data_IF_406830761527
#
_entry.id   IF_406830761527
#
_cell.length_a   1.000
_cell.length_b   1.000
_cell.length_c   1.000
_cell.angle_alpha   90.00
_cell.angle_beta   90.00
_cell.angle_gamma   90.00
#
_symmetry.space_group_name_H-M   'P 1'
#
loop_
_entity.id
_entity.type
_entity.pdbx_description
1 polymer ?
#
# COMPACT_ATOMS: atom_id res chain seq x y z
N UNK A 1 -70.43 -18.71 48.98
CA UNK A 1 -69.84 -18.72 47.90
C UNK A 1 -69.09 -16.77 47.69
N UNK A 2 -68.89 -16.70 48.93
CA UNK A 2 -68.46 -15.01 49.04
C UNK A 2 -67.21 -15.12 49.57
N UNK A 3 -66.45 -15.89 50.10
CA UNK A 3 -65.20 -15.63 51.18
C UNK A 3 -63.80 -16.56 49.57
N UNK A 4 -64.21 -16.81 49.03
CA UNK A 4 -63.35 -17.60 47.77
C UNK A 4 -62.61 -16.74 47.30
N UNK A 5 -63.48 -15.18 47.11
CA UNK A 5 -63.55 -14.38 46.03
C UNK A 5 -62.62 -13.16 46.42
N UNK A 6 -62.42 -13.06 47.31
CA UNK A 6 -61.38 -12.15 48.07
C UNK A 6 -60.02 -12.71 48.32
N UNK A 7 -59.46 -13.72 48.17
CA UNK A 7 -58.24 -14.15 48.56
C UNK A 7 -57.51 -14.16 47.12
N UNK A 8 -58.38 -13.88 45.98
CA UNK A 8 -57.80 -14.03 44.81
C UNK A 8 -57.76 -12.81 43.98
N UNK A 9 -58.19 -11.75 44.96
CA UNK A 9 -57.83 -10.43 44.26
C UNK A 9 -56.91 -9.94 45.00
N UNK A 10 -56.47 -10.09 45.99
CA UNK A 10 -55.21 -10.01 47.07
C UNK A 10 -54.00 -10.39 46.69
N UNK A 11 -54.26 -12.05 45.97
CA UNK A 11 -53.04 -12.43 44.64
C UNK A 11 -52.71 -11.42 43.95
N UNK A 12 -54.02 -11.41 42.96
CA UNK A 12 -53.23 -10.52 41.65
C UNK A 12 -53.20 -9.26 42.44
N UNK A 13 -53.07 -8.05 43.06
CA UNK A 13 -52.81 -7.03 43.29
C UNK A 13 -51.82 -7.31 43.38
N UNK A 14 -50.83 -8.18 44.75
CA UNK A 14 -49.31 -8.52 44.54
C UNK A 14 -48.48 -8.86 43.76
N UNK A 15 -49.27 -9.69 42.28
CA UNK A 15 -48.85 -9.90 41.56
C UNK A 15 -48.71 -8.35 40.24
N UNK A 16 -49.27 -7.43 39.83
CA UNK A 16 -49.22 -6.40 39.62
C UNK A 16 -48.31 -5.44 40.34
N UNK A 17 -47.97 -5.63 41.41
CA UNK A 17 -47.27 -4.77 42.09
C UNK A 17 -45.88 -5.08 42.01
N UNK A 18 -45.64 -6.47 42.05
CA UNK A 18 -44.30 -7.24 41.57
C UNK A 18 -44.26 -6.93 39.93
N UNK A 19 -45.13 -6.54 38.88
CA UNK A 19 -45.34 -6.45 37.36
C UNK A 19 -44.59 -5.13 37.35
N UNK A 20 -45.29 -4.22 38.43
CA UNK A 20 -44.93 -3.04 38.43
C UNK A 20 -43.24 -2.47 38.66
N UNK A 21 -43.17 -3.34 39.77
CA UNK A 21 -41.71 -3.12 39.42
C UNK A 21 -40.33 -3.93 39.41
N UNK A 22 -41.01 -4.58 38.25
CA UNK A 22 -40.29 -5.11 36.98
C UNK A 22 -40.69 -4.21 36.34
N UNK A 23 -41.20 -3.65 35.76
CA UNK A 23 -41.47 -2.59 34.48
C UNK A 23 -41.33 -1.32 34.70
N UNK A 24 -40.60 -1.20 35.94
CA UNK A 24 -40.00 -0.14 36.38
C UNK A 24 -38.38 -0.67 36.88
N UNK A 25 -38.14 -1.43 36.90
CA UNK A 25 -36.41 -1.91 36.45
C UNK A 25 -35.97 -1.77 34.96
N UNK A 26 -37.18 -1.37 34.08
CA UNK A 26 -37.12 -1.85 32.60
C UNK A 26 -36.84 -0.91 32.35
N UNK A 27 -36.63 0.81 32.87
CA UNK A 27 -36.11 1.82 32.36
C UNK A 27 -35.24 2.49 33.47
N UNK A 28 -33.72 1.98 33.89
CA UNK A 28 -32.92 2.38 33.85
C UNK A 28 -32.40 3.07 32.27
N UNK A 29 -33.07 4.24 32.13
CA UNK A 29 -31.97 5.19 31.50
C UNK A 29 -30.41 5.27 31.52
N UNK A 30 -29.96 3.70 30.99
CA UNK A 30 -28.58 3.88 30.48
C UNK A 30 -28.02 5.20 30.08
N UNK A 31 -27.83 5.91 31.05
CA UNK A 31 -27.00 6.71 30.68
C UNK A 31 -25.83 6.74 29.90
N UNK A 32 -25.91 7.02 28.72
CA UNK A 32 -24.87 6.86 27.64
C UNK A 32 -23.90 6.31 27.37
N UNK A 33 -23.91 4.64 27.89
CA UNK A 33 -22.25 4.19 28.56
C UNK A 33 -21.51 4.50 26.86
N UNK A 34 -20.09 5.04 27.12
CA UNK A 34 -19.81 5.45 25.85
C UNK A 34 -19.07 4.52 25.22
N UNK A 35 -19.45 2.99 25.17
CA UNK A 35 -19.18 1.92 25.13
C UNK A 35 -20.39 1.23 24.08
N UNK A 36 -20.14 1.09 22.44
CA UNK A 36 -21.07 0.14 21.78
C UNK A 36 -21.49 -1.09 22.65
N UNK A 37 -22.05 -1.19 22.82
CA UNK A 37 -23.07 -3.16 23.15
C UNK A 37 -22.72 -4.00 22.32
N UNK A 38 -21.64 -4.73 21.54
CA UNK A 38 -21.33 -5.84 20.63
C UNK A 38 -21.82 -6.85 21.24
N UNK A 39 -21.77 -7.07 22.46
CA UNK A 39 -22.34 -8.35 22.59
C UNK A 39 -23.35 -8.90 22.94
N UNK A 40 -24.32 -8.00 22.91
CA UNK A 40 -26.35 -8.07 23.20
C UNK A 40 -26.76 -7.57 22.06
N UNK A 41 -25.73 -7.28 20.91
CA UNK A 41 -26.12 -6.69 19.29
C UNK A 41 -25.80 -8.01 18.65
N UNK A 42 -25.61 -9.14 19.21
CA UNK A 42 -25.50 -10.40 18.25
C UNK A 42 -26.89 -11.50 18.69
N UNK A 43 -27.00 -11.96 17.57
CA UNK A 43 -28.22 -12.50 17.16
C UNK A 43 -29.31 -11.55 16.49
N UNK A 44 -29.47 -11.39 15.63
CA UNK A 44 -29.92 -11.39 14.30
C UNK A 44 -29.43 -11.54 12.64
N UNK A 45 -30.35 -12.69 11.96
CA UNK A 45 -29.25 -12.45 10.67
C UNK A 45 -29.73 -11.43 9.82
N UNK A 46 -28.13 -11.20 9.89
CA UNK A 46 -27.98 -9.69 8.38
C UNK A 46 -27.97 -8.42 8.75
N UNK A 47 -27.61 -8.24 10.27
CA UNK A 47 -27.92 -6.79 10.87
C UNK A 47 -26.12 -6.21 11.05
N UNK A 48 -25.80 -5.50 9.95
CA UNK A 48 -24.55 -4.38 10.47
C UNK A 48 -24.33 -3.96 11.51
N UNK A 49 -23.27 -4.43 12.30
CA UNK A 49 -23.59 -3.45 13.83
C UNK A 49 -22.40 -2.35 13.68
N UNK A 50 -23.81 -1.28 13.71
CA UNK A 50 -23.43 0.27 13.70
C UNK A 50 -22.65 0.71 15.29
N UNK A 51 -22.02 1.03 15.46
CA UNK A 51 -21.19 1.62 17.16
C UNK A 51 -21.25 3.06 16.79
N UNK A 52 -21.69 4.11 15.66
CA UNK A 52 -22.19 5.55 15.95
C UNK A 52 -20.97 6.05 16.61
N UNK A 53 -19.72 5.82 16.35
CA UNK A 53 -18.29 6.46 16.77
C UNK A 53 -18.42 6.00 18.41
N UNK A 54 -18.91 5.30 18.93
CA UNK A 54 -18.36 4.64 20.26
C UNK A 54 -17.60 4.05 20.73
N UNK A 55 -16.75 3.84 21.86
CA UNK A 55 -15.48 3.05 22.23
C UNK A 55 -16.04 1.48 22.24
N UNK A 56 -15.39 0.40 21.67
CA UNK A 56 -14.75 -1.12 22.17
C UNK A 56 -13.65 -1.22 23.18
N UNK A 57 -13.79 -2.10 23.75
CA UNK A 57 -12.70 -2.40 24.29
C UNK A 57 -11.60 -3.72 23.39
N UNK A 58 -10.93 -3.14 23.39
CA UNK A 58 -9.91 -4.59 22.44
C UNK A 58 -10.32 -6.07 22.69
N UNK A 59 -10.56 -5.76 23.77
CA UNK A 59 -11.17 -7.63 24.64
C UNK A 59 -12.38 -8.29 24.59
N UNK A 60 -13.39 -7.52 23.87
CA UNK A 60 -14.64 -7.53 23.65
C UNK A 60 -14.45 -7.48 22.03
N UNK A 61 -14.00 -7.35 21.23
CA UNK A 61 -14.02 -7.28 19.85
C UNK A 61 -12.98 -8.34 19.36
N UNK A 62 -11.41 -8.86 20.32
CA UNK A 62 -11.22 -10.44 20.09
C UNK A 62 -12.22 -11.16 20.33
N UNK A 63 -12.81 -11.36 21.17
CA UNK A 63 -14.02 -12.32 21.72
C UNK A 63 -14.76 -12.45 20.83
N UNK A 64 -15.27 -11.06 20.34
CA UNK A 64 -16.51 -11.44 19.44
C UNK A 64 -15.63 -12.05 17.37
N UNK A 65 -14.73 -11.65 17.68
CA UNK A 65 -14.05 -12.45 16.37
C UNK A 65 -13.26 -13.67 16.71
N UNK A 66 -12.87 -14.21 17.68
CA UNK A 66 -12.47 -15.68 18.00
C UNK A 66 -13.88 -16.36 18.03
N UNK A 67 -15.18 -16.13 18.57
CA UNK A 67 -15.97 -16.43 19.03
C UNK A 67 -17.13 -16.74 17.76
N UNK A 68 -16.87 -15.84 16.95
CA UNK A 68 -17.43 -15.74 15.32
C UNK A 68 -17.58 -16.97 14.82
N UNK A 69 -16.17 -17.68 14.44
CA UNK A 69 -16.15 -18.65 13.94
C UNK A 69 -16.95 -20.13 14.04
N UNK A 70 -17.23 -20.07 15.42
CA UNK A 70 -18.05 -21.22 15.94
C UNK A 70 -19.38 -21.00 16.07
N UNK A 71 -20.06 -19.21 15.58
CA UNK A 71 -21.41 -19.46 16.09
C UNK A 71 -22.20 -19.77 14.68
N UNK A 72 -22.92 -20.64 14.59
CA UNK A 72 -24.25 -21.00 13.81
C UNK A 72 -24.95 -20.15 13.70
N UNK A 73 -25.28 -19.25 14.33
CA UNK A 73 -26.17 -17.96 14.03
C UNK A 73 -26.26 -16.58 13.61
N UNK A 74 -24.58 -16.50 14.17
CA UNK A 74 -24.03 -15.27 13.05
C UNK A 74 -24.13 -16.14 11.19
N UNK A 75 -23.80 -14.82 10.35
CA UNK A 75 -24.55 -15.43 8.89
C UNK A 75 -23.05 -16.25 9.07
N UNK A 76 -22.90 -17.36 8.62
CA UNK A 76 -21.60 -18.32 8.98
C UNK A 76 -20.40 -18.14 7.67
N UNK A 77 -21.10 -16.71 7.27
CA UNK A 77 -20.23 -16.29 5.59
C UNK A 77 -19.87 -14.60 6.05
N UNK A 78 -20.04 -14.00 6.78
CA UNK A 78 -19.45 -12.39 7.71
C UNK A 78 -20.02 -12.13 9.09
N UNK A 79 -18.79 -11.28 9.74
CA UNK A 79 -18.94 -10.10 10.65
C UNK A 79 -18.85 -8.75 10.41
N UNK A 80 -20.07 -8.32 10.15
CA UNK A 80 -19.89 -6.84 9.64
C UNK A 80 -20.12 -5.62 10.84
N UNK A 81 -19.33 -5.05 11.19
CA UNK A 81 -18.97 -4.07 12.42
C UNK A 81 -18.56 -2.14 11.78
N UNK A 82 -19.09 -1.08 12.37
CA UNK A 82 -18.67 -0.05 11.25
C UNK A 82 -18.82 1.21 12.75
N UNK A 83 -18.31 2.47 12.34
CA UNK A 83 -18.33 3.56 13.01
C UNK A 83 -17.42 2.78 14.63
N UNK A 84 -16.77 2.29 14.61
CA UNK A 84 -16.38 1.85 16.56
C UNK A 84 -14.87 2.80 16.77
N UNK A 85 -14.76 3.00 17.94
CA UNK A 85 -13.37 3.39 18.29
C UNK A 85 -12.78 1.92 19.45
N UNK A 86 -11.44 1.52 19.29
CA UNK A 86 -11.18 0.43 19.80
C UNK A 86 -10.07 1.16 20.66
N UNK A 87 -10.24 1.10 22.24
CA UNK A 87 -9.39 1.08 23.03
C UNK A 87 -8.87 0.01 23.81
N UNK A 88 -7.27 0.21 23.74
CA UNK A 88 -6.28 -1.29 23.79
C UNK A 88 -5.58 -2.07 22.90
N UNK A 89 -4.53 -2.53 23.38
CA UNK A 89 -4.11 -3.47 22.13
C UNK A 89 -5.05 -4.05 21.34
N UNK A 90 -5.64 -4.79 20.29
CA UNK A 90 -6.54 -5.87 19.64
C UNK A 90 -5.43 -6.70 19.14
N UNK A 91 -5.01 -7.74 19.95
CA UNK A 91 -4.13 -8.97 19.44
C UNK A 91 -4.81 -10.29 19.15
N UNK A 92 -4.56 -10.64 17.49
CA UNK A 92 -5.37 -11.32 16.88
C UNK A 92 -4.52 -12.05 15.99
N UNK A 93 -2.73 -12.24 16.85
CA UNK A 93 -1.92 -13.19 16.05
C UNK A 93 -2.35 -14.69 15.94
N UNK A 94 -2.27 -15.33 15.28
CA UNK A 94 -2.54 -16.75 14.78
C UNK A 94 -3.96 -17.12 14.62
N UNK A 95 -4.49 -16.28 14.30
CA UNK A 95 -6.23 -16.84 14.28
C UNK A 95 -6.20 -17.19 13.24
N UNK A 96 -7.46 -18.04 12.54
CA UNK A 96 -7.97 -18.26 11.36
C UNK A 96 -9.38 -17.82 11.66
N UNK A 97 -9.63 -17.11 10.50
CA UNK A 97 -11.06 -16.63 10.62
C UNK A 97 -11.85 -17.20 9.32
N UNK A 98 -12.38 -18.19 9.08
CA UNK A 98 -13.41 -18.79 7.61
C UNK A 98 -14.80 -17.80 7.67
N UNK A 99 -14.42 -16.57 7.88
CA UNK A 99 -15.55 -16.02 7.34
C UNK A 99 -15.24 -13.87 6.73
N UNK A 100 -15.86 -13.90 6.03
CA UNK A 100 -15.78 -12.31 5.70
C UNK A 100 -15.75 -11.44 7.14
N UNK A 101 -14.68 -10.80 7.28
CA UNK A 101 -14.32 -9.50 8.57
C UNK A 101 -14.33 -8.50 7.57
N UNK A 102 -15.81 -7.22 8.29
CA UNK A 102 -15.44 -5.80 7.71
C UNK A 102 -15.67 -4.82 9.18
N UNK A 103 -14.70 -4.35 9.44
CA UNK A 103 -14.20 -3.44 10.11
C UNK A 103 -14.34 -1.92 9.58
N UNK A 104 -15.20 -1.38 9.51
CA UNK A 104 -15.35 0.03 8.42
C UNK A 104 -15.73 0.86 9.11
N UNK A 105 -14.35 2.01 8.95
CA UNK A 105 -14.90 3.22 9.62
C UNK A 105 -13.92 3.01 11.20
N UNK A 106 -13.26 2.32 11.13
CA UNK A 106 -12.99 1.87 12.74
C UNK A 106 -11.69 3.11 13.16
N UNK A 107 -11.69 3.30 14.51
CA UNK A 107 -10.15 4.03 15.24
C UNK A 107 -9.70 2.85 15.92
N UNK A 108 -8.50 2.05 15.82
CA UNK A 108 -7.63 1.72 16.45
C UNK A 108 -7.13 2.98 17.42
N UNK A 109 -7.20 2.82 18.73
CA UNK A 109 -6.49 3.75 19.04
C UNK A 109 -4.77 3.17 19.44
N UNK A 110 -4.77 1.80 19.83
CA UNK A 110 -3.94 1.19 20.21
C UNK A 110 -3.17 0.16 19.27
N UNK A 111 -1.89 -0.21 19.92
CA UNK A 111 -1.87 -1.38 18.39
C UNK A 111 -2.51 -2.61 18.09
N UNK A 112 -2.28 -2.76 16.45
CA UNK A 112 -2.53 -3.92 16.12
C UNK A 112 -2.37 -5.05 15.63
N UNK A 113 -2.39 -6.28 16.16
CA UNK A 113 -1.65 -7.49 15.54
C UNK A 113 -2.68 -8.55 14.95
N UNK A 114 -1.94 -8.80 13.62
CA UNK A 114 -2.95 -10.08 13.05
C UNK A 114 -2.00 -10.63 12.15
N UNK A 115 -0.72 -10.90 13.25
CA UNK A 115 0.37 -11.25 12.26
C UNK A 115 0.09 -13.18 12.22
N UNK A 116 1.08 -14.01 11.22
CA UNK A 116 0.59 -15.44 11.17
C UNK A 116 -0.75 -15.97 11.13
N UNK A 117 -1.62 -14.50 10.56
CA UNK A 117 -3.16 -15.08 10.81
C UNK A 117 -3.55 -15.90 9.17
N UNK A 118 -4.38 -16.62 9.54
CA UNK A 118 -5.13 -16.92 8.49
C UNK A 118 -7.03 -16.58 7.83
N UNK A 119 -6.75 -15.95 6.59
CA UNK A 119 -8.30 -15.16 6.54
C UNK A 119 -8.89 -16.17 5.24
N UNK A 120 -9.89 -16.80 5.61
CA UNK A 120 -10.14 -17.80 4.74
C UNK A 120 -11.28 -17.18 3.39
N UNK A 121 -11.65 -15.57 4.08
CA UNK A 121 -12.28 -15.04 2.86
C UNK A 121 -11.99 -13.66 3.32
N UNK A 122 -12.43 -12.68 2.62
CA UNK A 122 -11.77 -11.06 2.04
C UNK A 122 -12.57 -10.73 4.14
N UNK A 123 -11.10 -9.97 4.08
CA UNK A 123 -11.13 -8.77 5.16
C UNK A 123 -10.97 -7.35 4.73
N UNK A 124 -11.96 -6.72 4.98
CA UNK A 124 -11.43 -5.17 5.30
C UNK A 124 -11.69 -3.90 6.01
N UNK A 125 -10.93 -3.29 6.16
CA UNK A 125 -10.40 -2.23 6.59
C UNK A 125 -10.78 -0.81 6.08
N UNK A 126 -11.30 -0.72 5.27
CA UNK A 126 -11.94 0.54 4.17
C UNK A 126 -12.38 1.88 5.36
N UNK A 127 -11.71 3.01 5.38
CA UNK A 127 -11.98 3.88 5.71
C UNK A 127 -11.56 3.85 7.46
N UNK A 128 -10.81 3.07 7.72
CA UNK A 128 -9.85 2.72 9.19
C UNK A 128 -9.25 3.53 9.47
N UNK A 129 -8.84 3.86 10.58
CA UNK A 129 -7.66 4.78 11.12
C UNK A 129 -6.86 3.74 12.04
N UNK A 130 -5.52 3.69 12.13
CA UNK A 130 -4.34 3.09 13.32
C UNK A 130 -3.67 4.45 13.51
N UNK A 131 -3.66 4.31 14.51
CA UNK A 131 -2.71 5.43 15.41
C UNK A 131 -1.58 4.66 16.19
N UNK A 132 -1.31 3.84 16.42
CA UNK A 132 -0.12 3.17 16.20
C UNK A 132 0.24 2.14 15.33
N UNK A 133 1.16 0.73 15.93
CA UNK A 133 1.54 0.04 15.22
C UNK A 133 0.39 -1.06 14.71
N UNK A 134 0.00 -0.90 13.57
CA UNK A 134 -0.47 -2.14 12.87
C UNK A 134 0.21 -3.78 12.10
N UNK A 135 0.12 -4.86 12.18
CA UNK A 135 1.05 -5.65 12.44
C UNK A 135 0.30 -6.49 11.87
N UNK A 136 0.38 -6.64 10.33
CA UNK A 136 -0.15 -7.81 8.98
C UNK A 136 1.08 -9.42 8.58
N UNK A 137 1.88 -8.94 9.36
CA UNK A 137 3.23 -9.86 8.78
C UNK A 137 2.79 -11.21 8.48
N UNK A 138 3.00 -11.90 7.59
CA UNK A 138 3.00 -13.20 7.06
C UNK A 138 1.80 -13.62 7.50
N UNK A 139 0.73 -12.84 7.26
CA UNK A 139 -1.07 -13.31 7.06
C UNK A 139 -0.87 -13.88 5.58
N UNK A 140 -1.93 -14.88 5.65
CA UNK A 140 -2.42 -15.54 4.11
C UNK A 140 -3.78 -14.96 4.24
N UNK A 141 -4.41 -14.78 2.82
CA UNK A 141 -5.62 -14.37 2.35
C UNK A 141 -5.85 -15.65 1.20
N UNK A 142 -7.33 -16.38 1.22
CA UNK A 142 -7.81 -16.75 0.21
C UNK A 142 -8.32 -15.75 -1.01
N UNK A 143 -8.52 -14.46 -0.37
CA UNK A 143 -9.10 -13.34 -1.21
C UNK A 143 -8.54 -12.33 -0.98
N UNK A 144 -9.34 -11.14 -1.53
CA UNK A 144 -9.11 -9.74 -1.48
C UNK A 144 -8.74 -9.31 -0.05
N UNK A 145 -7.68 -8.60 0.21
CA UNK A 145 -7.73 -7.76 1.48
C UNK A 145 -7.86 -6.19 0.87
N UNK A 146 -8.35 -5.32 1.86
CA UNK A 146 -9.12 -3.94 1.66
C UNK A 146 -9.01 -3.20 2.57
N UNK A 147 -8.24 -2.08 2.30
CA UNK A 147 -7.71 -0.86 2.98
C UNK A 147 -8.09 0.34 2.09
N UNK A 148 -9.17 0.10 1.41
CA UNK A 148 -9.27 1.86 0.55
C UNK A 148 -9.20 3.30 1.70
N UNK A 149 -9.14 3.99 1.32
CA UNK A 149 -9.28 5.22 2.22
C UNK A 149 -8.49 4.91 3.79
N UNK A 150 -7.60 4.12 3.93
CA UNK A 150 -7.42 4.03 5.42
C UNK A 150 -6.27 5.16 5.60
N UNK A 151 -6.44 5.11 7.00
CA UNK A 151 -5.14 5.94 7.29
C UNK A 151 -4.14 5.18 8.53
N UNK A 152 -3.05 4.97 8.65
CA UNK A 152 -2.13 4.99 9.30
C UNK A 152 -1.35 6.20 9.93
N UNK A 153 -1.31 6.30 10.84
CA UNK A 153 -0.40 7.38 11.97
C UNK A 153 0.52 6.62 12.72
N UNK A 154 0.89 4.91 11.97
CA UNK A 154 2.24 4.55 12.86
C UNK A 154 2.49 3.35 12.01
N UNK A 155 3.76 2.79 12.59
CA UNK A 155 4.07 1.30 11.25
C UNK A 155 3.60 0.35 11.22
N UNK A 156 3.91 -0.06 9.83
CA UNK A 156 2.21 -0.81 9.38
C UNK A 156 3.53 -1.93 8.14
N UNK A 157 3.13 -2.97 9.02
CA UNK A 157 4.08 -4.23 8.57
C UNK A 157 3.02 -5.14 8.13
N UNK A 158 3.65 -5.38 5.87
CA UNK A 158 2.86 -6.59 5.42
C UNK A 158 4.38 -7.61 5.09
N UNK A 159 5.25 -7.64 5.88
CA UNK A 159 6.56 -8.62 5.17
C UNK A 159 6.42 -10.21 4.89
N UNK A 160 6.29 -10.26 3.84
CA UNK A 160 6.15 -11.98 3.69
C UNK A 160 4.88 -12.78 3.52
N UNK A 161 3.65 -11.40 3.77
CA UNK A 161 2.26 -11.53 3.50
C UNK A 161 1.75 -11.90 2.17
N UNK A 162 1.22 -13.05 1.89
CA UNK A 162 0.29 -13.85 0.76
C UNK A 162 -1.03 -13.55 0.49
N UNK A 163 -1.46 -12.80 -0.58
CA UNK A 163 -3.37 -12.71 -0.37
C UNK A 163 -3.30 -13.11 -2.37
N UNK A 164 -4.15 -14.15 -2.36
CA UNK A 164 -4.52 -14.96 -3.47
C UNK A 164 -4.87 -14.26 -4.71
N UNK A 165 -5.70 -12.52 -4.55
CA UNK A 165 -6.13 -12.33 -5.15
C UNK A 165 -5.83 -10.39 -5.02
N UNK A 166 -6.25 -9.50 -5.09
CA UNK A 166 -6.30 -8.32 -4.50
C UNK A 166 -5.80 -7.73 -3.10
N UNK A 167 -4.70 -6.88 -3.40
CA UNK A 167 -4.48 -6.26 -2.70
C UNK A 167 -5.03 -4.58 -2.70
N UNK A 168 -5.82 -4.24 -1.98
CA UNK A 168 -6.26 -2.69 -2.23
C UNK A 168 -5.72 -1.75 -1.39
N UNK A 169 -5.47 -0.47 -1.40
CA UNK A 169 -4.78 0.15 -0.20
C UNK A 169 -5.21 1.82 -1.51
N UNK A 170 -6.11 2.02 -2.37
CA UNK A 170 -6.27 3.10 -2.80
C UNK A 170 -6.56 4.32 -1.78
N UNK A 171 -6.43 5.59 -2.32
CA UNK A 171 -6.47 6.47 -1.29
C UNK A 171 -5.86 6.55 0.11
N UNK A 172 -4.63 5.58 0.80
CA UNK A 172 -4.56 5.14 2.13
C UNK A 172 -3.47 6.24 1.80
N UNK A 173 -3.35 6.72 3.78
CA UNK A 173 -2.81 7.88 3.96
C UNK A 173 -1.71 7.01 5.07
N UNK A 174 -0.22 7.13 5.07
CA UNK A 174 0.87 6.70 5.66
C UNK A 174 1.55 8.21 6.48
N UNK A 175 1.23 8.71 7.26
CA UNK A 175 1.43 9.97 7.78
C UNK A 175 2.59 10.22 8.62
N UNK A 176 2.47 9.27 9.68
CA UNK A 176 3.20 9.19 11.00
C UNK A 176 4.92 9.82 10.60
N UNK A 177 5.59 11.08 10.64
CA UNK A 177 6.95 10.60 10.59
C UNK A 177 7.99 10.09 11.39
N UNK A 178 9.19 9.44 10.48
CA UNK A 178 9.67 7.86 11.48
C UNK A 178 9.25 6.66 11.77
N UNK A 179 7.49 6.27 10.91
CA UNK A 179 7.17 5.52 10.83
C UNK A 179 7.80 4.39 9.80
N UNK A 180 7.43 3.18 10.08
CA UNK A 180 8.17 1.81 9.27
C UNK A 180 7.20 1.25 8.72
N UNK A 181 6.82 1.85 7.09
CA UNK A 181 5.88 0.91 6.39
C UNK A 181 6.67 -0.02 5.11
N UNK A 182 6.53 -1.21 5.84
CA UNK A 182 7.13 -2.51 5.04
C UNK A 182 6.26 -3.19 4.45
N UNK A 183 5.99 -3.06 2.79
CA UNK A 183 5.26 -4.47 1.87
C UNK A 183 6.65 -5.41 1.38
N UNK A 184 7.45 -5.50 2.06
CA UNK A 184 8.92 -6.32 1.72
C UNK A 184 8.54 -7.75 1.53
N UNK A 185 9.00 -8.59 0.12
CA UNK A 185 8.48 -9.65 -0.04
C UNK A 185 6.92 -10.28 0.81
N UNK A 186 6.02 -9.63 0.31
CA UNK A 186 4.79 -9.55 -0.40
C UNK A 186 4.44 -10.42 -1.76
N UNK A 187 3.60 -11.12 -1.49
CA UNK A 187 3.12 -12.05 -2.87
C UNK A 187 1.59 -11.78 -3.00
N UNK A 188 1.20 -11.51 -4.04
CA UNK A 188 0.10 -10.92 -4.10
C UNK A 188 -0.78 -11.54 -5.64
N UNK A 189 -1.32 -12.57 -5.84
CA UNK A 189 -1.90 -13.33 -6.82
C UNK A 189 -2.96 -12.54 -7.99
N UNK A 190 -3.03 -11.44 -7.83
CA UNK A 190 -3.69 -10.38 -8.22
C UNK A 190 -3.44 -9.01 -8.69
N UNK A 191 -4.10 -7.73 -8.08
CA UNK A 191 -3.65 -6.42 -8.29
C UNK A 191 -3.06 -6.10 -7.72
N UNK A 192 -2.37 -5.10 -7.18
CA UNK A 192 -1.81 -4.62 -6.10
C UNK A 192 -2.82 -2.86 -6.25
N UNK A 193 -3.71 -2.54 -5.82
CA UNK A 193 -4.37 -1.28 -5.97
C UNK A 193 -3.39 -0.21 -5.12
N UNK A 194 -2.82 0.66 -5.79
CA UNK A 194 -2.65 2.20 -4.50
C UNK A 194 -2.83 3.34 -5.30
N UNK A 195 -3.97 3.21 -6.14
CA UNK A 195 -4.24 4.97 -6.65
C UNK A 195 -4.98 6.15 -5.79
N UNK A 196 -3.19 7.08 -5.87
CA UNK A 196 -3.82 7.89 -5.25
C UNK A 196 -3.36 7.87 -3.67
N UNK A 197 -2.41 6.95 -3.22
CA UNK A 197 -2.06 6.87 -2.32
C UNK A 197 -0.78 8.13 -1.69
N UNK A 198 -1.00 8.69 -0.89
CA UNK A 198 0.10 8.97 -0.23
C UNK A 198 1.07 8.64 1.38
N UNK A 199 2.33 8.50 0.64
CA UNK A 199 3.48 7.98 1.36
C UNK A 199 4.00 9.16 2.12
N UNK A 200 3.70 9.45 3.40
CA UNK A 200 4.35 10.61 3.89
C UNK A 200 6.03 10.15 4.91
N UNK A 201 6.07 9.22 4.58
CA UNK A 201 7.08 7.95 5.32
C UNK A 201 7.93 6.84 4.03
N UNK A 202 8.70 6.92 4.64
CA UNK A 202 10.24 6.05 3.90
C UNK A 202 9.00 4.28 3.37
N UNK A 203 9.14 3.66 2.31
CA UNK A 203 8.55 2.74 1.99
C UNK A 203 9.13 1.29 1.38
N UNK A 204 8.79 0.26 2.26
CA UNK A 204 9.92 -0.78 1.79
C UNK A 204 8.65 -1.45 0.90
N UNK A 205 9.09 -1.54 -0.43
CA UNK A 205 8.01 -2.97 -1.56
C UNK A 205 9.14 -3.74 -2.32
N UNK A 206 10.49 -3.83 -1.32
CA UNK A 206 11.57 -4.99 -2.01
C UNK A 206 11.35 -6.22 -2.24
N UNK A 207 11.36 -6.71 -3.49
CA UNK A 207 10.92 -8.74 -3.05
C UNK A 207 9.72 -8.85 -3.68
N UNK A 208 8.61 -7.71 -3.51
CA UNK A 208 7.46 -8.40 -3.75
C UNK A 208 7.41 -8.77 -5.54
N UNK A 209 5.97 -10.00 -4.52
CA UNK A 209 5.73 -10.50 -6.38
C UNK A 209 4.41 -10.68 -6.60
N UNK A 210 4.04 -9.43 -7.42
CA UNK A 210 2.37 -9.01 -7.80
C UNK A 210 2.16 -9.51 -8.75
N UNK A 211 1.21 -10.70 -9.11
CA UNK A 211 0.93 -11.44 -10.59
C UNK A 211 0.13 -10.76 -11.99
N UNK A 212 -0.19 -9.83 -11.24
CA UNK A 212 -1.30 -9.14 -12.20
C UNK A 212 -0.64 -7.74 -12.07
N UNK A 213 -1.26 -6.13 -11.95
CA UNK A 213 -1.42 -5.02 -11.82
C UNK A 213 -0.58 -4.35 -10.63
N UNK A 214 0.70 -3.44 -10.54
CA UNK A 214 0.94 -2.48 -9.17
C UNK A 214 0.56 -1.04 -10.30
N UNK A 215 -0.67 -0.93 -9.57
CA UNK A 215 -1.40 0.71 -9.68
C UNK A 215 -0.92 1.61 -8.53
N UNK A 216 0.12 2.36 -9.62
CA UNK A 216 0.86 3.23 -8.26
C UNK A 216 0.23 5.12 -8.88
N UNK A 217 -1.75 5.04 -9.99
CA UNK A 217 -1.57 6.36 -10.47
C UNK A 217 -1.97 7.30 -9.48
N UNK A 218 -1.24 8.83 -9.56
CA UNK A 218 -1.52 9.92 -8.72
C UNK A 218 -1.05 9.09 -7.60
N UNK A 219 -0.01 8.27 -7.34
CA UNK A 219 0.55 8.18 -5.87
C UNK A 219 1.12 9.52 -5.62
N UNK A 220 1.30 9.77 -4.35
CA UNK A 220 2.24 10.75 -3.68
C UNK A 220 3.19 10.35 -2.93
N UNK A 221 4.72 10.14 -3.34
CA UNK A 221 5.95 9.83 -1.79
C UNK A 221 6.49 11.18 -2.09
N UNK A 222 6.61 11.58 -0.41
CA UNK A 222 6.88 13.16 0.43
C UNK A 222 7.85 12.91 0.88
N UNK A 223 8.39 12.01 1.60
CA UNK A 223 8.93 12.06 2.41
C UNK A 223 10.87 11.39 1.73
N UNK A 224 11.38 12.78 2.41
CA UNK A 224 13.10 13.17 1.96
C UNK A 224 13.82 11.88 3.20
N UNK A 225 13.23 11.39 3.99
CA UNK A 225 14.14 11.05 5.21
C UNK A 225 14.62 9.33 4.18
N UNK A 226 15.48 9.10 4.71
CA UNK A 226 16.68 8.12 4.19
C UNK A 226 15.97 6.80 4.78
N UNK A 227 15.40 5.42 4.45
CA UNK A 227 14.86 4.55 5.23
C UNK A 227 16.10 3.31 5.94
N UNK A 228 16.41 3.92 6.83
CA UNK A 228 17.42 3.31 7.88
C UNK A 228 17.07 1.63 7.72
N UNK A 229 17.15 0.74 6.68
CA UNK A 229 16.91 -0.53 6.24
C UNK A 229 18.33 -1.34 6.41
N UNK A 230 18.50 -2.71 6.55
CA UNK A 230 19.51 -3.54 6.69
C UNK A 230 19.50 -4.09 5.52
N UNK A 231 19.15 -3.95 4.41
CA UNK A 231 19.36 -3.97 2.87
C UNK A 231 20.85 -3.25 2.79
N UNK A 232 21.93 -4.16 2.78
CA UNK A 232 23.37 -4.09 3.15
C UNK A 232 23.88 -3.69 2.01
N UNK A 233 24.10 -2.56 1.58
CA UNK A 233 24.99 -2.03 0.12
C UNK A 233 24.22 -0.62 -0.78
N UNK A 234 22.88 -0.24 0.14
CA UNK A 234 22.54 1.03 -0.63
C UNK A 234 23.02 2.03 0.25
N UNK A 235 23.96 2.20 1.32
CA UNK A 235 24.37 3.25 2.46
C UNK A 235 23.37 4.34 3.02
N UNK A 236 22.27 3.99 3.27
CA UNK A 236 21.16 5.02 3.17
C UNK A 236 20.53 6.06 2.29
N UNK A 237 20.84 5.38 1.25
CA UNK A 237 20.22 7.06 -0.25
C UNK A 237 19.17 6.62 -0.68
N UNK A 238 18.37 5.84 0.10
CA UNK A 238 16.80 5.44 -0.73
C UNK A 238 16.12 5.44 -0.04
N UNK A 239 14.36 6.54 -0.21
CA UNK A 239 13.36 6.73 0.56
C UNK A 239 12.71 6.03 0.26
N UNK A 240 12.67 4.82 -0.87
CA UNK A 240 11.83 4.07 -1.69
C UNK A 240 12.30 2.97 -2.35
N UNK A 241 11.89 1.86 -1.37
CA UNK A 241 12.42 0.60 -2.12
C UNK A 241 11.82 -0.17 -3.02
N UNK A 242 11.52 -0.95 -4.18
CA UNK A 242 11.13 -1.38 -5.31
C UNK A 242 12.03 -2.42 -5.67
N UNK A 243 13.04 -2.61 -4.82
CA UNK A 243 14.45 -3.39 -5.77
C UNK A 243 13.82 -4.91 -5.69
N UNK A 244 14.29 -6.07 -6.24
CA UNK A 244 14.42 -7.26 -6.20
C UNK A 244 12.51 -7.64 -6.67
N UNK A 245 11.69 -5.92 -7.11
CA UNK A 245 10.08 -6.69 -7.20
C UNK A 245 10.04 -7.25 -8.46
N UNK A 246 8.73 -7.99 -8.73
CA UNK A 246 8.13 -8.77 -9.66
C UNK A 246 6.85 -7.94 -9.89
N UNK A 247 6.45 -7.69 -11.36
CA UNK A 247 4.83 -7.54 -11.42
C UNK A 247 5.18 -8.26 -12.59
N UNK A 248 4.21 -9.41 -12.65
CA UNK A 248 3.20 -10.04 -13.99
C UNK A 248 3.11 -9.36 -15.03
N UNK A 249 1.94 -8.06 -14.72
CA UNK A 249 1.10 -7.33 -15.44
C UNK A 249 1.98 -5.64 -15.70
N UNK A 250 0.67 -4.68 -15.86
CA UNK A 250 1.61 -3.33 -15.72
C UNK A 250 1.92 -3.19 -14.24
N UNK A 251 2.75 -1.92 -13.99
CA UNK A 251 3.35 -1.11 -13.33
C UNK A 251 3.09 -0.04 -13.63
N UNK A 252 1.67 1.01 -12.92
CA UNK A 252 1.18 2.16 -13.10
C UNK A 252 1.67 3.63 -12.14
N UNK A 253 3.48 3.66 -13.22
CA UNK A 253 3.35 5.24 -11.94
C UNK A 253 3.38 6.47 -12.72
N UNK A 254 1.60 6.40 -13.23
CA UNK A 254 1.53 7.80 -14.15
C UNK A 254 0.93 8.56 -13.17
N UNK A 255 1.49 10.04 -13.38
CA UNK A 255 0.84 10.94 -12.52
C UNK A 255 1.74 11.18 -11.12
N UNK A 256 2.56 9.78 -10.56
CA UNK A 256 3.11 9.79 -10.05
C UNK A 256 3.78 10.94 -9.13
N UNK A 257 4.26 10.83 -7.64
CA UNK A 257 5.28 12.23 -7.12
C UNK A 257 6.30 11.46 -6.33
N UNK A 258 7.49 11.87 -7.16
CA UNK A 258 8.95 11.63 -5.56
C UNK A 258 9.48 12.63 -5.08
N UNK A 259 9.02 12.93 -4.21
CA UNK A 259 10.17 13.69 -3.34
C UNK A 259 11.30 13.45 -3.12
N UNK A 260 11.28 11.95 -2.48
CA UNK A 260 12.16 11.25 -1.84
C UNK A 260 13.61 10.45 -3.51
N UNK A 261 14.12 9.72 -2.78
CA UNK A 261 15.04 9.00 -4.00
C UNK A 261 14.80 7.62 -4.11
N UNK A 262 14.40 6.37 -4.53
CA UNK A 262 14.02 5.44 -5.35
C UNK A 262 14.68 4.97 -5.90
N UNK A 263 14.92 3.45 -5.40
CA UNK A 263 15.51 2.27 -5.66
C UNK A 263 14.60 0.97 -6.86
N UNK A 264 14.82 0.77 -7.88
CA UNK A 264 14.06 -0.23 -8.52
C UNK A 264 15.20 -1.29 -8.84
N UNK A 265 15.87 -1.69 -8.21
CA UNK A 265 17.59 -2.52 -8.66
C UNK A 265 17.18 -3.88 -8.59
N UNK A 266 17.47 -4.61 -9.60
CA UNK A 266 17.25 -5.76 -9.97
C UNK A 266 15.16 -6.08 -10.27
N UNK A 267 14.79 -5.31 -10.42
CA UNK A 267 13.24 -5.67 -10.47
C UNK A 267 13.28 -5.87 -11.58
N UNK A 268 11.56 -6.57 -11.93
CA UNK A 268 10.98 -7.11 -13.18
C UNK A 268 9.47 -6.87 -13.56
N UNK A 269 9.17 -6.03 -14.50
CA UNK A 269 8.31 -5.29 -14.95
C UNK A 269 7.61 -6.09 -16.69
N UNK A 270 6.62 -6.57 -16.74
CA UNK A 270 5.88 -7.29 -17.93
C UNK A 270 5.44 -5.95 -18.71
N UNK A 271 5.23 -4.63 -18.37
CA UNK A 271 5.20 -3.57 -18.67
C UNK A 271 5.02 -2.50 -17.41
N UNK A 272 6.10 -1.19 -17.62
CA UNK A 272 5.82 -0.21 -16.64
C UNK A 272 5.86 1.12 -17.39
N UNK A 273 4.86 1.84 -16.94
CA UNK A 273 4.27 3.18 -17.25
C UNK A 273 4.76 4.12 -16.47
N UNK A 274 5.74 5.11 -17.16
CA UNK A 274 6.18 6.30 -16.55
C UNK A 274 6.20 7.10 -16.82
N UNK A 275 4.65 7.71 -17.16
CA UNK A 275 4.05 9.13 -17.64
C UNK A 275 4.12 10.18 -16.76
N UNK A 276 3.66 11.45 -16.95
CA UNK A 276 4.15 12.20 -15.99
C UNK A 276 4.66 12.39 -14.69
N UNK A 277 5.55 11.27 -14.37
CA UNK A 277 6.52 11.51 -13.06
C UNK A 277 7.05 13.20 -13.14
N UNK A 278 6.79 13.37 -11.40
CA UNK A 278 7.24 14.37 -11.04
C UNK A 278 8.01 13.75 -9.89
N UNK A 279 8.99 15.28 -9.35
CA UNK A 279 10.10 15.07 -8.43
C UNK A 279 9.89 16.86 -7.58
N UNK A 280 9.76 16.52 -6.54
CA UNK A 280 9.80 17.50 -5.23
C UNK A 280 8.35 17.75 -4.94
N UNK A 281 7.86 18.95 -4.12
CA UNK A 281 7.20 19.84 -3.09
C UNK A 281 6.44 20.35 -4.08
N UNK A 282 6.75 20.92 -5.66
CA UNK A 282 5.82 22.09 -6.52
C UNK A 282 6.42 21.60 -7.99
N UNK A 283 5.59 21.49 -8.95
CA UNK A 283 5.54 21.51 -10.48
C UNK A 283 6.54 22.35 -10.91
N UNK A 284 6.15 23.86 -10.02
CA UNK A 284 7.31 25.01 -10.05
C UNK A 284 8.77 25.29 -9.15
N UNK A 285 9.02 24.02 -8.51
CA UNK A 285 10.05 24.06 -7.92
C UNK A 285 10.79 24.06 -9.24
N UNK A 286 12.28 24.96 -9.04
CA UNK A 286 13.60 24.76 -9.85
C UNK A 286 13.95 23.75 -9.82
N UNK A 287 14.47 22.88 -10.93
CA UNK A 287 14.86 21.59 -10.65
C UNK A 287 16.20 21.49 -10.14
N UNK A 288 15.97 20.86 -8.93
CA UNK A 288 16.88 20.86 -7.61
C UNK A 288 18.33 20.34 -8.76
N UNK A 289 19.53 20.80 -8.13
CA UNK A 289 21.04 20.56 -8.70
C UNK A 289 20.86 18.99 -8.33
N UNK A 290 21.01 17.85 -9.75
CA UNK A 290 21.28 16.92 -9.92
C UNK A 290 22.03 15.88 -9.05
N UNK A 291 21.35 15.23 -7.92
CA UNK A 291 22.39 14.25 -7.23
C UNK A 291 21.28 12.85 -7.77
N UNK A 292 22.35 11.53 -8.68
CA UNK A 292 21.66 11.03 -8.23
C UNK A 292 20.72 10.19 -7.35
N UNK A 293 19.42 10.44 -8.02
CA UNK A 293 17.81 10.19 -7.27
C UNK A 293 17.07 8.91 -7.45
N UNK A 294 17.55 8.26 -8.02
CA UNK A 294 17.09 6.87 -8.76
C UNK A 294 18.36 5.73 -8.99
N UNK A 295 17.71 4.31 -9.10
CA UNK A 295 18.84 3.41 -9.21
C UNK A 295 17.83 2.48 -10.20
N UNK A 296 18.29 2.13 -11.07
CA UNK A 296 17.40 1.53 -12.20
C UNK A 296 18.39 0.02 -12.71
N UNK A 297 19.73 0.03 -12.06
CA UNK A 297 20.89 -0.92 -12.63
C UNK A 297 19.87 -2.45 -12.24
N UNK A 298 20.00 -3.38 -12.69
CA UNK A 298 19.60 -4.68 -13.18
C UNK A 298 18.16 -4.87 -13.70
N UNK A 299 17.29 -3.45 -13.67
CA UNK A 299 16.33 -3.47 -14.22
C UNK A 299 15.45 -3.86 -15.51
N UNK A 300 14.56 -4.67 -15.37
CA UNK A 300 14.01 -5.48 -16.95
C UNK A 300 12.52 -5.00 -16.77
N UNK A 301 12.22 -5.09 -18.12
CA UNK A 301 10.85 -4.49 -18.73
C UNK A 301 11.15 -5.44 -20.08
N UNK A 302 9.03 -6.05 -20.13
CA UNK A 302 9.15 -6.19 -21.68
C UNK A 302 8.91 -5.31 -22.32
N UNK A 303 7.88 -4.32 -21.76
CA UNK A 303 7.41 -2.58 -22.39
C UNK A 303 7.53 -1.81 -21.38
N UNK A 304 8.15 -0.66 -21.78
CA UNK A 304 7.97 0.74 -21.38
C UNK A 304 7.13 2.11 -22.03
N UNK A 305 6.90 2.82 -20.78
CA UNK A 305 5.57 3.77 -21.75
C UNK A 305 6.50 5.09 -20.98
N UNK A 306 6.14 6.00 -21.67
CA UNK A 306 6.00 7.38 -21.02
C UNK A 306 7.21 7.95 -20.94
N UNK A 307 7.91 7.33 -21.94
CA UNK A 307 9.42 7.87 -22.27
C UNK A 307 10.14 8.11 -24.16
N UNK A 308 8.58 8.11 -24.55
CA UNK A 308 9.04 7.82 -26.01
C UNK A 308 9.70 9.43 -26.12
N UNK A 309 8.58 10.52 -25.63
CA UNK A 309 9.35 11.66 -25.61
C UNK A 309 10.55 12.12 -25.25
N UNK A 310 11.63 12.76 -25.53
CA UNK A 310 12.83 13.17 -25.05
C UNK A 310 12.89 13.96 -24.03
N UNK A 311 12.43 14.76 -23.67
CA UNK A 311 12.46 15.70 -21.96
C UNK A 311 12.23 14.83 -21.28
N UNK A 312 10.93 13.68 -21.12
CA UNK A 312 10.56 13.04 -19.81
C UNK A 312 11.65 11.80 -20.24
N UNK A 313 12.06 11.53 -21.50
CA UNK A 313 13.44 10.15 -20.90
C UNK A 313 14.19 11.14 -20.15
N UNK A 314 14.69 11.76 -20.55
CA UNK A 314 16.08 12.89 -20.49
C UNK A 314 15.83 13.00 -18.63
N UNK A 315 15.03 13.57 -18.45
CA UNK A 315 14.57 13.65 -17.08
C UNK A 315 14.51 12.52 -16.13
N UNK A 316 14.42 11.48 -16.50
CA UNK A 316 14.30 10.09 -15.82
C UNK A 316 15.77 9.86 -15.72
N UNK A 317 16.66 10.03 -16.94
CA UNK A 317 17.92 9.54 -16.62
C UNK A 317 18.99 9.87 -16.57
N UNK A 318 18.50 11.82 -16.20
CA UNK A 318 19.53 12.50 -15.56
C UNK A 318 19.75 12.02 -14.25
N UNK A 319 18.34 11.64 -13.50
CA UNK A 319 18.56 11.50 -12.29
C UNK A 319 18.95 10.05 -11.82
N UNK A 320 18.84 9.32 -12.73
CA UNK A 320 19.51 7.58 -12.67
C UNK A 320 21.01 7.80 -12.83
N UNK A 321 21.27 6.81 -11.54
CA UNK A 321 22.49 6.61 -11.40
C UNK A 321 22.97 6.09 -12.44
N UNK A 322 24.26 6.42 -12.89
CA UNK A 322 24.97 5.64 -14.36
C UNK A 322 25.02 3.98 -14.04
N UNK A 323 24.28 3.75 -14.53
CA UNK A 323 25.01 2.07 -15.12
C UNK A 323 24.54 1.71 -16.79
N UNK A 324 25.65 1.18 -17.18
CA UNK A 324 25.57 0.88 -18.58
C UNK A 324 24.13 0.13 -19.13
N UNK A 325 23.73 -1.09 -18.60
CA UNK A 325 22.44 -1.89 -18.47
C UNK A 325 21.26 -1.04 -18.19
N UNK A 326 21.14 -0.27 -17.78
CA UNK A 326 20.02 0.61 -18.15
C UNK A 326 20.02 1.06 -19.25
N UNK A 327 20.67 2.00 -20.00
CA UNK A 327 21.12 2.37 -21.43
C UNK A 327 20.66 0.86 -22.47
N UNK A 328 21.20 0.19 -22.14
CA UNK A 328 21.28 -0.74 -23.28
C UNK A 328 20.19 -1.65 -23.11
N UNK A 329 19.49 -1.89 -22.44
CA UNK A 329 18.13 -2.62 -22.21
C UNK A 329 17.05 -1.71 -22.84
N UNK A 330 17.09 -0.33 -22.59
CA UNK A 330 16.19 0.57 -23.10
C UNK A 330 17.03 0.84 -24.48
N UNK A 331 17.60 1.20 -25.27
CA UNK A 331 18.41 1.04 -26.52
C UNK A 331 17.45 0.07 -26.97
N UNK A 332 17.89 -1.46 -26.51
CA UNK A 332 17.37 -2.60 -27.06
C UNK A 332 15.53 -2.53 -27.62
N UNK A 333 15.05 -1.93 -26.56
CA UNK A 333 13.64 -2.29 -26.36
C UNK A 333 13.21 -1.10 -27.86
N UNK A 334 13.65 -0.12 -27.99
CA UNK A 334 12.95 1.05 -28.74
C UNK A 334 13.70 0.45 -30.28
N UNK A 335 15.11 -0.25 -30.24
CA UNK A 335 15.38 -0.76 -31.57
C UNK A 335 14.47 -1.87 -32.09
N UNK A 336 13.78 -2.91 -31.04
CA UNK A 336 13.18 -3.89 -31.25
C UNK A 336 11.72 -3.11 -31.73
N UNK A 337 11.49 -2.12 -31.38
CA UNK A 337 10.34 -1.71 -31.82
C UNK A 337 10.65 -0.88 -33.49
N UNK A 338 11.59 -0.62 -33.93
CA UNK A 338 11.70 0.09 -35.12
C UNK A 338 11.87 1.78 -35.10
N UNK A 339 12.08 1.93 -33.57
CA UNK A 339 12.58 3.20 -32.88
C UNK A 339 13.67 3.47 -32.71
N UNK A 340 14.52 3.46 -34.48
CA UNK A 340 15.85 3.87 -34.04
C UNK A 340 16.24 5.04 -33.72
N UNK A 341 15.73 5.63 -33.96
CA UNK A 341 16.26 7.09 -33.75
C UNK A 341 16.45 7.47 -32.05
N UNK A 342 15.19 7.02 -31.49
CA UNK A 342 15.06 7.02 -30.50
C UNK A 342 16.39 5.95 -29.48
N UNK A 343 16.49 4.83 -29.93
CA UNK A 343 17.69 4.04 -29.65
C UNK A 343 18.81 4.27 -29.80
N UNK A 344 18.96 5.26 -31.12
CA UNK A 344 20.70 6.05 -31.25
C UNK A 344 20.80 6.95 -30.75
N UNK A 345 19.54 7.83 -30.36
CA UNK A 345 20.23 8.89 -28.87
C UNK A 345 20.69 8.15 -27.59
N UNK A 346 19.85 7.47 -27.38
CA UNK A 346 19.93 6.74 -25.88
C UNK A 346 21.24 6.01 -25.92
N UNK A 347 21.86 5.49 -26.83
CA UNK A 347 23.65 4.96 -27.05
C UNK A 347 24.10 6.07 -26.98
N UNK A 348 23.74 7.24 -27.66
CA UNK A 348 24.98 8.59 -27.51
C UNK A 348 24.91 9.17 -25.95
N UNK A 349 23.85 9.17 -26.18
CA UNK A 349 23.73 9.57 -23.95
C UNK A 349 24.85 8.78 -23.00
N UNK A 350 24.63 7.52 -23.78
CA UNK A 350 25.52 6.61 -22.45
C UNK A 350 26.58 6.51 -22.77
N UNK A 351 27.06 6.94 -23.65
CA UNK A 351 28.58 6.97 -24.26
C UNK A 351 28.74 8.19 -23.75
N UNK A 352 28.49 9.58 -23.82
CA UNK A 352 28.49 10.79 -23.13
C UNK A 352 29.58 10.62 -22.24
N UNK A 353 28.12 10.06 -21.51
CA UNK A 353 28.14 9.25 -19.71
C UNK A 353 29.49 8.69 -19.64
N UNK A 354 29.71 7.58 -20.24
CA UNK A 354 30.79 7.11 -20.33
C UNK A 354 32.04 7.90 -20.05
N UNK A 355 32.11 8.54 -21.37
CA UNK A 355 33.60 9.70 -21.22
C UNK A 355 33.28 11.13 -20.62
N UNK A 356 32.24 11.01 -20.12
CA UNK A 356 32.05 12.09 -18.53
C UNK A 356 32.91 11.38 -17.59
N UNK A 357 32.67 10.29 -17.19
CA UNK A 357 33.15 9.78 -16.10
C UNK A 357 34.77 9.34 -16.39
N UNK A 358 35.46 8.95 -17.46
CA UNK A 358 36.57 8.92 -18.08
C UNK A 358 37.41 10.08 -17.92
N UNK A 359 37.13 11.34 -18.16
CA UNK A 359 37.54 12.37 -17.98
C UNK A 359 37.72 12.89 -16.79
N UNK A 360 38.05 12.27 -15.84
CA UNK A 360 37.95 12.42 -14.53
C UNK A 360 39.73 11.54 -13.98
N UNK A 361 39.58 10.67 -15.62
CA UNK A 361 41.21 10.06 -15.42
C UNK A 361 41.73 10.57 -16.81
N UNK A 362 42.13 11.73 -16.73
CA UNK A 362 43.50 12.25 -17.38
C UNK A 362 44.21 12.24 -18.92
N UNK A 363 42.99 12.22 -19.54
CA UNK A 363 42.76 12.39 -21.14
C UNK A 363 41.48 13.04 -21.70
N UNK A 364 41.53 14.25 -22.42
CA UNK A 364 40.60 15.10 -22.58
C UNK A 364 40.69 15.74 -24.18
N UNK A 365 41.60 14.95 -24.69
CA UNK A 365 41.89 15.03 -26.37
C UNK A 365 41.31 13.83 -26.46
N UNK A 366 41.42 12.81 -26.46
CA UNK A 366 41.28 11.39 -27.30
C UNK A 366 39.53 11.16 -27.19
N UNK A 367 39.05 11.99 -26.11
CA UNK A 367 37.47 11.83 -25.43
C UNK A 367 37.47 12.65 -26.34
N UNK A 368 37.26 14.24 -27.01
CA UNK A 368 36.62 14.88 -28.22
C UNK A 368 36.53 13.98 -29.22
N UNK A 369 38.11 13.74 -29.60
CA UNK A 369 37.69 12.87 -30.78
C UNK A 369 36.69 11.50 -30.85
N UNK A 370 36.62 10.89 -29.64
CA UNK A 370 35.89 10.14 -29.69
C UNK A 370 34.26 10.29 -29.95
N UNK A 371 34.11 11.44 -29.24
CA UNK A 371 32.81 11.61 -29.19
C UNK A 371 32.18 11.98 -30.26
N UNK A 372 33.43 12.62 -31.46
CA UNK A 372 32.34 13.19 -32.45
C UNK A 372 32.69 12.05 -33.37
N UNK A 373 33.70 11.11 -33.23
CA UNK A 373 33.12 9.84 -34.24
C UNK A 373 32.11 8.88 -33.74
N UNK A 374 31.71 8.96 -32.47
CA UNK A 374 30.94 8.30 -31.95
C UNK A 374 29.05 8.61 -32.20
N UNK A 375 28.91 9.72 -32.53
CA UNK A 375 27.78 10.15 -32.93
C UNK A 375 27.61 10.15 -34.47
N UNK A 376 28.85 10.76 -35.25
CA UNK A 376 28.66 10.68 -36.65
C UNK A 376 28.93 9.09 -37.64
N UNK A 377 28.93 8.34 -36.98
CA UNK A 377 28.67 7.02 -37.60
C UNK A 377 26.88 6.64 -37.51
N UNK A 378 26.30 7.18 -36.76
CA UNK A 378 24.57 6.65 -36.89
C UNK A 378 23.89 8.20 -36.89
N UNK A 379 24.60 9.25 -36.57
CA UNK A 379 23.77 10.57 -36.97
C UNK A 379 23.56 10.91 -38.39
N UNK A 380 24.67 10.09 -39.53
CA UNK A 380 24.41 10.68 -40.64
C UNK A 380 23.88 9.84 -41.69
N UNK A 381 22.78 8.79 -40.90
CA UNK A 381 21.74 8.02 -41.81
C UNK A 381 20.71 9.11 -42.08
N UNK A 382 20.69 10.00 -40.97
CA UNK A 382 19.24 11.15 -40.89
C UNK A 382 19.68 12.57 -41.83
N UNK A 383 20.40 12.37 -42.52
CA UNK A 383 20.97 13.26 -43.82
C UNK A 383 20.90 12.58 -44.91
N UNK A 384 20.59 11.17 -44.96
CA UNK A 384 20.84 10.88 -46.67
C UNK A 384 18.90 10.21 -46.86
N UNK A 385 18.43 10.46 -46.07
CA UNK A 385 16.86 10.25 -46.53
C UNK A 385 15.84 11.35 -46.54
N UNK A 386 16.55 12.87 -46.45
CA UNK A 386 15.92 14.01 -46.59
C UNK A 386 16.53 14.65 -48.40
N UNK A 387 16.79 13.61 -48.86
CA UNK A 387 17.58 14.28 -50.63
C UNK A 387 16.73 13.40 -51.22
#
# INVERSE_FOLDING_TARGET
MRKNFLSIITTLSVFISIFNVFSAYGAIDNEKSGFCNITTKIIEKGKDIDCKGENITSSELEKLIKNSANNKKLHANELYIKNAIVVGDLILKNVRIPYELFLINFTFNDNVDFSNSVFEKKIIFTSSTFKKEANFNAIKSAYSVFFDNVTFDGSVDFVASNIDVDFNLQKAKFLKENANVSFNSMKIGGNALLNYALFNVCVNFARADIKGNLQLSGAKFTSTEKLNDSYKGTDGKYSYFFSGMKVGGGAFFNNTNFKGNFYMKDSYFESVYFDNITYGCNINDKEDNYSDKINLTGMTYKHIYGIEDEKERDKLLKRTEFSKDVYTTMETYFKNMGENDIANEIYVKMKNKETERLSWSGTKFLNTLNSYLTGHGRVFKKLCHEV
#
